data_IF_685248257083
#
_entry.id   IF_685248257083
#
_cell.length_a   1.000
_cell.length_b   1.000
_cell.length_c   1.000
_cell.angle_alpha   90.00
_cell.angle_beta   90.00
_cell.angle_gamma   90.00
#
_symmetry.space_group_name_H-M   'P 1'
#
loop_
_entity.id
_entity.type
_entity.pdbx_description
1 polymer ?
#
# COMPACT_ATOMS: atom_id res chain seq x y z
N UNK A 1 -17.82 20.62 9.34
CA UNK A 1 -16.87 19.51 10.32
C UNK A 1 -17.18 18.12 9.37
N UNK A 2 -17.90 17.72 10.27
CA UNK A 2 -18.50 16.11 9.98
C UNK A 2 -18.28 15.47 8.17
N UNK A 3 -18.49 16.73 7.21
CA UNK A 3 -18.74 16.08 5.97
C UNK A 3 -16.73 15.33 5.93
N UNK A 4 -16.10 16.08 6.30
CA UNK A 4 -14.75 16.06 5.87
C UNK A 4 -14.20 14.82 6.23
N UNK A 5 -14.84 14.34 7.84
CA UNK A 5 -14.33 13.36 8.75
C UNK A 5 -14.69 12.21 7.95
N UNK A 6 -16.24 12.50 7.82
CA UNK A 6 -16.66 11.31 6.51
C UNK A 6 -15.47 10.80 5.64
N UNK A 7 -15.43 11.67 4.55
CA UNK A 7 -14.90 11.32 3.60
C UNK A 7 -13.67 11.11 3.63
N UNK A 8 -12.42 11.67 4.71
CA UNK A 8 -11.52 10.84 5.17
C UNK A 8 -11.74 9.39 5.79
N UNK A 9 -12.71 9.20 6.89
CA UNK A 9 -12.92 7.77 6.98
C UNK A 9 -13.42 6.59 6.17
N UNK A 10 -14.06 7.36 5.03
CA UNK A 10 -14.71 6.20 4.01
C UNK A 10 -13.31 5.83 2.74
N UNK A 11 -12.65 6.99 2.53
CA UNK A 11 -11.24 6.94 2.10
C UNK A 11 -9.83 5.96 2.66
N UNK A 12 -10.15 6.30 4.16
CA UNK A 12 -8.86 4.73 5.04
C UNK A 12 -10.03 3.69 4.98
N UNK A 13 -10.96 3.27 4.53
CA UNK A 13 -11.79 1.85 5.11
C UNK A 13 -11.20 1.40 3.44
N UNK A 14 -11.80 2.24 2.37
CA UNK A 14 -11.66 1.91 1.40
C UNK A 14 -9.75 1.73 0.71
N UNK A 15 -8.62 2.36 1.34
CA UNK A 15 -7.22 1.83 1.46
C UNK A 15 -6.86 0.40 2.33
N UNK A 16 -7.27 0.63 3.26
CA UNK A 16 -7.55 -0.77 4.02
C UNK A 16 -8.29 -2.31 2.96
N UNK A 17 -9.41 -1.77 2.63
CA UNK A 17 -10.14 -2.73 1.25
C UNK A 17 -8.78 -3.37 0.88
N UNK A 18 -8.11 -2.53 -0.04
CA UNK A 18 -7.15 -2.74 -0.71
C UNK A 18 -5.50 -3.63 -0.58
N UNK A 19 -5.24 -3.66 0.85
CA UNK A 19 -5.23 -4.47 1.57
C UNK A 19 -5.70 -6.21 1.39
N UNK A 20 -6.84 -5.67 2.43
CA UNK A 20 -7.55 -7.02 2.24
C UNK A 20 -7.97 -8.01 1.02
N UNK A 21 -8.09 -7.15 -0.07
CA UNK A 21 -8.13 -7.66 -1.39
C UNK A 21 -6.29 -8.44 -1.84
N UNK A 22 -5.69 -7.62 -1.40
CA UNK A 22 -4.13 -8.56 -1.96
C UNK A 22 -3.79 -9.72 -0.84
N UNK A 23 -4.21 -9.50 0.22
CA UNK A 23 -4.07 -10.43 1.27
C UNK A 23 -4.68 -11.90 1.05
N UNK A 24 -6.03 -11.82 0.51
CA UNK A 24 -6.82 -12.90 -0.25
C UNK A 24 -6.57 -12.99 -1.25
N UNK A 25 -6.06 -12.35 -2.25
CA UNK A 25 -5.33 -13.02 -3.50
C UNK A 25 -4.31 -14.02 -3.48
N UNK A 26 -3.79 -14.67 -2.69
CA UNK A 26 -3.37 -15.84 -2.32
C UNK A 26 -4.02 -16.94 -2.70
N UNK A 27 -5.19 -16.78 -2.66
CA UNK A 27 -6.65 -17.73 -2.83
C UNK A 27 -6.40 -18.45 -4.33
N UNK A 28 -5.69 -17.37 -5.55
CA UNK A 28 -5.96 -17.49 -6.79
C UNK A 28 -4.73 -18.31 -7.53
N UNK A 29 -3.02 -17.68 -6.58
CA UNK A 29 -2.09 -18.36 -6.86
C UNK A 29 -1.48 -17.38 -5.70
N UNK A 30 -0.30 -18.04 -5.35
CA UNK A 30 1.16 -17.36 -4.36
C UNK A 30 1.11 -16.28 -4.71
N UNK A 31 1.79 -15.98 -6.05
CA UNK A 31 2.09 -14.96 -6.80
C UNK A 31 1.05 -13.57 -6.65
N UNK A 32 -0.09 -13.81 -6.96
CA UNK A 32 -1.00 -12.96 -6.57
C UNK A 32 -0.76 -12.18 -5.42
N UNK A 33 -0.68 -12.66 -4.49
CA UNK A 33 -0.23 -12.24 -3.35
C UNK A 33 0.97 -11.58 -3.30
N UNK A 34 1.90 -12.05 -3.40
CA UNK A 34 3.28 -11.88 -3.33
C UNK A 34 3.58 -10.38 -4.45
N UNK A 35 3.12 -10.18 -5.45
CA UNK A 35 2.96 -9.15 -6.61
C UNK A 35 1.60 -8.34 -6.64
N UNK A 36 1.00 -8.48 -5.56
CA UNK A 36 -0.32 -7.13 -5.64
C UNK A 36 -0.01 -5.96 -5.51
N UNK A 37 1.24 -5.84 -4.89
CA UNK A 37 1.92 -4.12 -4.78
C UNK A 37 2.10 -3.65 -5.74
N UNK A 38 2.25 -4.32 -6.87
CA UNK A 38 2.37 -3.46 -8.12
C UNK A 38 1.31 -3.27 -8.68
N UNK A 39 -0.12 -3.74 -8.49
CA UNK A 39 -0.93 -3.27 -9.46
C UNK A 39 -1.74 -2.13 -8.23
N UNK A 40 -1.82 -2.70 -6.78
CA UNK A 40 -2.34 -1.95 -5.91
C UNK A 40 -2.45 -0.54 -5.75
N UNK A 41 -0.83 0.30 -6.60
CA UNK A 41 -1.19 1.61 -6.66
C UNK A 41 -2.05 2.34 -7.65
N UNK A 42 -2.74 1.68 -8.18
CA UNK A 42 -4.48 2.18 -9.14
C UNK A 42 -5.08 2.16 -8.57
N UNK A 43 -5.29 1.33 -7.52
CA UNK A 43 -6.36 1.46 -6.09
C UNK A 43 -6.19 2.78 -5.08
N UNK A 44 -4.99 2.28 -4.53
CA UNK A 44 -4.39 3.31 -3.67
C UNK A 44 -4.87 4.22 -3.94
N UNK A 45 -4.63 4.87 -5.53
CA UNK A 45 -4.03 7.05 -5.98
C UNK A 45 -5.89 7.31 -5.49
N UNK A 46 -6.80 6.90 -5.57
CA UNK A 46 -8.46 7.23 -5.63
C UNK A 46 -8.38 7.59 -3.72
N UNK A 47 -8.26 6.99 -2.61
CA UNK A 47 -7.96 7.42 -1.26
C UNK A 47 -6.87 7.66 -0.92
N UNK A 48 -5.90 8.10 -1.12
CA UNK A 48 -4.80 8.94 -0.82
C UNK A 48 -5.09 10.06 -1.62
N UNK A 49 -5.68 10.39 -2.73
CA UNK A 49 -5.99 11.37 -3.40
C UNK A 49 -7.28 12.42 -2.63
N UNK A 50 -7.91 11.59 -1.90
CA UNK A 50 -9.19 12.00 -1.08
C UNK A 50 -8.68 12.73 0.00
N UNK A 51 -7.80 11.98 1.20
CA UNK A 51 -7.02 12.27 2.05
C UNK A 51 -6.11 13.40 1.92
N UNK A 52 -5.62 13.48 0.70
CA UNK A 52 -4.80 14.60 0.59
C UNK A 52 -4.98 15.45 0.37
N UNK A 53 -6.52 15.92 -0.14
CA UNK A 53 -7.32 16.88 -0.74
C UNK A 53 -8.09 17.74 0.85
N UNK A 54 -8.34 16.71 1.28
CA UNK A 54 -8.69 16.90 2.72
C UNK A 54 -7.98 17.00 3.90
N UNK A 55 -6.64 16.77 4.26
CA UNK A 55 -5.39 17.30 4.44
C UNK A 55 -4.00 17.79 3.98
N UNK A 56 -4.34 19.24 3.97
CA UNK A 56 -3.39 20.07 3.38
C UNK A 56 -2.10 20.47 4.80
N UNK A 57 -1.72 19.31 5.39
CA UNK A 57 -0.56 19.54 6.55
C UNK A 57 -0.33 18.23 6.33
N UNK A 58 0.21 17.67 7.77
CA UNK A 58 1.26 16.88 8.00
C UNK A 58 -0.03 16.02 7.97
N UNK A 59 -0.14 14.24 7.91
CA UNK A 59 -0.73 13.11 8.35
C UNK A 59 -1.49 12.73 7.26
N UNK A 60 -1.31 12.99 5.89
CA UNK A 60 -2.44 12.09 4.96
C UNK A 60 -1.48 10.59 4.92
N UNK A 61 -0.68 10.84 4.76
CA UNK A 61 0.02 9.26 4.20
C UNK A 61 0.02 8.39 6.13
N UNK A 62 0.15 9.53 7.05
CA UNK A 62 0.45 9.31 8.41
C UNK A 62 -0.83 8.39 8.56
N UNK A 63 -2.55 8.91 8.17
CA UNK A 63 -3.41 8.33 8.39
C UNK A 63 -3.64 7.34 8.27
N UNK A 64 -3.01 6.87 6.85
CA UNK A 64 -3.50 5.50 6.06
C UNK A 64 -2.79 4.69 6.75
N UNK A 65 -1.91 4.95 6.28
CA UNK A 65 -0.71 3.74 7.00
C UNK A 65 -0.89 3.51 8.44
N UNK A 66 -1.18 4.70 8.99
CA UNK A 66 -1.20 4.59 10.59
C UNK A 66 -2.29 3.66 11.10
N UNK A 67 -3.57 3.61 10.61
CA UNK A 67 -4.65 3.36 10.97
C UNK A 67 -4.78 1.57 10.31
N UNK A 68 -3.70 1.42 8.87
CA UNK A 68 -3.75 0.22 8.62
C UNK A 68 -2.91 -0.57 9.28
N UNK A 69 -1.73 -0.32 9.97
CA UNK A 69 -1.01 -0.75 11.15
C UNK A 69 -1.62 -1.14 12.32
N UNK A 70 -2.45 -0.21 12.61
CA UNK A 70 -3.22 -0.25 14.03
C UNK A 70 -4.11 -1.94 14.07
N UNK A 71 -4.78 -1.62 12.44
CA UNK A 71 -5.21 -2.63 12.28
C UNK A 71 -5.05 -4.06 11.96
N UNK A 72 -3.65 -4.47 11.27
CA UNK A 72 -2.38 -5.51 11.46
C UNK A 72 -2.35 -5.38 12.45
N UNK A 73 -2.05 -5.23 13.74
CA UNK A 73 -1.45 -5.27 15.00
C UNK A 73 -2.63 -5.80 15.78
N UNK A 74 -3.65 -5.26 15.80
CA UNK A 74 -5.02 -5.58 15.98
C UNK A 74 -5.04 -7.22 15.89
N UNK A 75 -5.46 -7.27 14.42
CA UNK A 75 -5.43 -8.98 13.53
C UNK A 75 -4.39 -9.58 13.86
N UNK A 76 -3.13 -9.45 14.42
CA UNK A 76 -1.27 -9.89 14.54
C UNK A 76 -1.44 -10.24 13.32
N UNK A 77 -1.41 -9.94 11.87
CA UNK A 77 -0.82 -9.86 10.74
C UNK A 77 0.43 -8.37 10.72
N UNK A 78 0.62 -8.00 12.33
CA UNK A 78 1.66 -6.46 12.49
C UNK A 78 3.06 -7.25 12.72
N UNK A 79 3.83 -8.09 11.63
CA UNK A 79 5.29 -8.55 11.90
C UNK A 79 6.29 -7.52 11.90
N UNK A 80 7.71 -7.59 12.35
CA UNK A 80 8.59 -6.31 12.38
C UNK A 80 9.05 -5.68 10.91
N UNK A 81 9.04 -6.80 10.14
CA UNK A 81 9.58 -5.85 8.52
C UNK A 81 9.01 -4.93 8.40
N UNK A 82 6.99 -5.63 8.01
CA UNK A 82 5.60 -4.89 7.73
C UNK A 82 6.17 -2.96 8.79
N UNK A 83 5.77 -3.38 9.97
CA UNK A 83 5.84 -2.25 11.00
C UNK A 83 7.15 -1.28 10.31
N UNK A 84 7.94 -1.93 9.87
CA UNK A 84 9.45 -1.17 9.79
C UNK A 84 9.61 -0.17 8.45
N UNK A 85 9.32 -1.17 7.24
CA UNK A 85 8.93 -0.56 6.02
C UNK A 85 7.78 0.04 5.94
N UNK A 86 6.60 0.31 6.74
CA UNK A 86 5.71 0.93 6.44
C UNK A 86 5.30 2.42 7.37
N UNK A 87 6.71 2.46 8.39
CA UNK A 87 6.52 3.34 8.90
C UNK A 87 7.74 4.22 8.00
N UNK A 88 8.62 3.57 7.43
CA UNK A 88 9.65 4.75 6.63
C UNK A 88 9.14 5.07 5.31
N UNK A 89 8.16 4.01 4.70
CA UNK A 89 7.14 5.11 3.64
C UNK A 89 6.40 5.63 3.89
N UNK A 90 6.11 5.72 4.80
CA UNK A 90 4.88 6.84 5.79
C UNK A 90 6.09 8.15 5.57
N UNK A 91 7.03 8.44 6.32
CA UNK A 91 8.13 9.25 6.66
C UNK A 91 8.07 10.08 5.20
N UNK A 92 9.13 9.20 4.34
CA UNK A 92 9.37 9.21 3.06
C UNK A 92 7.97 10.38 2.19
N UNK A 93 6.79 9.57 2.59
CA UNK A 93 6.24 10.78 1.77
C UNK A 93 5.46 11.80 2.52
N UNK A 94 5.45 11.58 3.98
CA UNK A 94 5.08 12.68 4.65
C UNK A 94 6.01 14.12 4.29
N UNK A 95 7.47 13.34 4.40
CA UNK A 95 8.51 14.44 3.83
C UNK A 95 8.70 15.38 2.48
N UNK A 96 7.95 14.42 1.52
CA UNK A 96 8.17 14.66 -0.05
C UNK A 96 6.93 15.92 -0.26
N UNK A 97 5.82 15.50 1.08
CA UNK A 97 4.85 16.23 1.01
C UNK A 97 5.08 18.48 1.43
N UNK A 98 5.76 17.86 2.67
CA UNK A 98 6.40 18.90 3.64
C UNK A 98 7.45 19.63 2.52
N UNK A 99 7.84 18.96 2.11
CA UNK A 99 9.23 20.09 1.28
C UNK A 99 8.69 20.49 -0.11
N UNK A 100 7.43 19.75 -0.84
CA UNK A 100 6.67 19.92 -2.28
C UNK A 100 5.42 21.07 -1.74
N UNK A 101 5.31 21.08 -0.70
CA UNK A 101 3.68 22.17 0.43
C UNK A 101 2.94 20.91 0.29
N UNK A 102 2.28 20.98 1.25
CA UNK A 102 0.93 19.58 1.48
C UNK A 102 -0.20 20.47 0.70
N UNK A 103 -0.12 21.51 0.22
CA UNK A 103 -1.12 21.94 -0.88
C UNK A 103 -0.97 21.83 -2.54
N UNK A 104 -0.05 21.00 -2.20
CA UNK A 104 0.61 21.53 -4.10
C UNK A 104 0.49 19.38 -4.64
N UNK A 105 -0.63 19.99 -5.62
CA UNK A 105 -0.67 19.11 -6.81
C UNK A 105 0.54 17.82 -6.85
N UNK A 106 1.56 18.53 -7.24
CA UNK A 106 3.18 17.73 -7.66
C UNK A 106 3.44 17.51 -6.24
N UNK A 107 3.24 17.87 -5.41
CA UNK A 107 3.66 17.43 -3.71
C UNK A 107 2.67 16.02 -3.53
N UNK A 108 1.38 16.31 -3.87
CA UNK A 108 0.79 14.81 -3.85
C UNK A 108 1.16 13.45 -4.33
N UNK A 109 1.38 13.70 -6.02
CA UNK A 109 1.16 12.76 -7.07
C UNK A 109 2.91 12.54 -6.56
N UNK A 110 4.52 12.86 -6.26
CA UNK A 110 5.22 12.71 -5.65
C UNK A 110 5.11 11.98 -4.16
N UNK A 111 4.87 12.59 -3.90
CA UNK A 111 4.98 11.60 -2.15
C UNK A 111 3.85 9.99 -2.37
N UNK A 112 2.64 10.20 -3.43
CA UNK A 112 2.15 8.66 -3.58
C UNK A 112 3.35 7.58 -3.96
N UNK A 113 4.28 7.86 -4.34
CA UNK A 113 5.63 6.70 -5.07
C UNK A 113 5.63 5.59 -3.58
N UNK A 114 6.21 6.53 -2.97
CA UNK A 114 6.57 6.11 -1.47
C UNK A 114 5.49 5.29 -0.88
N UNK A 115 4.33 5.75 -0.25
CA UNK A 115 3.26 4.98 0.29
C UNK A 115 2.60 4.31 -1.31
N UNK A 116 2.36 4.26 -2.41
CA UNK A 116 2.24 3.21 -3.10
C UNK A 116 2.67 1.63 -2.67
N UNK A 117 4.00 1.46 -2.68
CA UNK A 117 4.93 0.67 -1.93
C UNK A 117 4.64 -0.36 -0.68
N UNK A 118 3.44 0.32 0.19
CA UNK A 118 3.38 -0.20 1.44
C UNK A 118 2.68 -1.67 1.72
N UNK A 119 1.78 -1.59 1.01
CA UNK A 119 1.84 -3.53 0.38
C UNK A 119 2.75 -4.36 0.12
N UNK A 120 4.51 -4.31 -0.44
CA UNK A 120 5.23 -4.63 -0.85
C UNK A 120 6.05 -5.18 1.20
N UNK A 121 5.82 -3.69 1.83
CA UNK A 121 6.31 -4.04 3.66
C UNK A 121 5.07 -5.30 4.09
N UNK A 122 3.55 -5.08 4.04
CA UNK A 122 2.98 -6.21 4.04
C UNK A 122 3.53 -7.32 4.11
N UNK A 123 3.69 -7.82 2.17
CA UNK A 123 3.72 -9.08 2.12
C UNK A 123 5.39 -9.48 2.37
N UNK A 124 6.55 -8.48 2.66
CA UNK A 124 7.75 -8.76 2.80
C UNK A 124 8.19 -9.84 3.49
N UNK A 125 7.52 -9.90 4.81
CA UNK A 125 7.43 -11.66 5.20
C UNK A 125 7.68 -12.87 4.81
N UNK A 126 7.58 -12.92 3.56
CA UNK A 126 7.88 -14.31 2.80
C UNK A 126 9.22 -14.19 2.22
N UNK A 127 10.00 -13.26 2.74
CA UNK A 127 11.38 -13.03 2.51
C UNK A 127 12.03 -12.92 3.70
N UNK A 128 11.62 -12.71 4.92
CA UNK A 128 12.31 -12.00 5.91
C UNK A 128 12.18 -12.97 6.89
N UNK A 129 10.69 -14.12 7.05
CA UNK A 129 10.46 -15.15 8.01
C UNK A 129 9.79 -16.19 7.24
N UNK A 130 11.04 -16.77 6.12
CA UNK A 130 10.57 -17.65 4.86
C UNK A 130 10.29 -18.90 5.58
N UNK A 131 10.97 -19.41 6.59
CA UNK A 131 10.66 -20.83 6.96
C UNK A 131 8.95 -20.77 7.77
N UNK A 132 8.74 -20.00 8.39
CA UNK A 132 7.28 -19.61 9.11
C UNK A 132 6.27 -19.60 7.90
N UNK A 133 6.76 -18.65 7.33
CA UNK A 133 5.79 -18.81 6.42
C UNK A 133 5.82 -19.69 5.09
N UNK A 134 6.63 -20.56 5.21
CA UNK A 134 6.11 -22.24 4.40
C UNK A 134 5.84 -22.99 5.39
N UNK A 135 6.14 -22.80 6.12
CA UNK A 135 5.39 -23.92 7.58
C UNK A 135 3.54 -23.61 7.38
N UNK A 136 3.38 -22.26 7.78
CA UNK A 136 2.20 -22.03 7.65
C UNK A 136 1.33 -22.24 6.26
N UNK A 137 2.01 -21.96 5.53
CA UNK A 137 1.67 -22.33 3.92
C UNK A 137 1.13 -23.94 3.92
N UNK A 138 2.03 -24.72 4.91
CA UNK A 138 2.26 -26.52 4.65
C UNK A 138 0.69 -26.67 5.35
N UNK A 139 0.69 -25.79 6.61
CA UNK A 139 -0.39 -26.11 7.73
C UNK A 139 -1.91 -25.64 7.10
N UNK A 140 -1.98 -23.97 6.89
CA UNK A 140 -3.16 -23.77 6.28
C UNK A 140 -3.50 -23.96 4.98
N UNK A 141 -2.92 -24.56 3.91
CA UNK A 141 -3.08 -25.04 3.01
C UNK A 141 -3.23 -25.97 2.26
N UNK A 142 -1.37 -26.56 1.98
CA UNK A 142 -1.08 -27.98 1.49
C UNK A 142 0.30 -28.13 1.33
N UNK A 143 1.09 -29.16 1.38
CA UNK A 143 2.25 -29.22 0.80
C UNK A 143 2.39 -28.37 -0.30
N UNK A 144 1.38 -29.17 -1.17
CA UNK A 144 1.47 -28.51 -3.02
C UNK A 144 1.62 -27.05 -2.86
N UNK A 145 1.38 -25.99 -2.02
CA UNK A 145 0.69 -25.09 -2.20
C UNK A 145 1.96 -24.64 -1.55
N UNK A 146 2.88 -25.02 -0.47
CA UNK A 146 3.80 -24.45 -0.01
C UNK A 146 5.15 -24.52 -0.62
N UNK A 147 4.93 -25.59 -1.73
CA UNK A 147 5.88 -25.58 -2.80
C UNK A 147 5.98 -24.55 -3.78
N UNK A 148 4.77 -23.81 -4.32
CA UNK A 148 4.48 -22.72 -5.13
C UNK A 148 4.52 -21.53 -4.46
N UNK A 149 4.58 -21.09 -3.15
CA UNK A 149 4.96 -20.51 -1.95
C UNK A 149 6.83 -20.18 -1.98
N UNK A 150 7.31 -21.51 -2.23
CA UNK A 150 8.61 -21.32 -2.30
C UNK A 150 8.94 -20.79 -3.46
N UNK A 151 8.52 -21.55 -4.41
CA UNK A 151 9.13 -21.11 -5.76
C UNK A 151 8.87 -19.30 -6.35
N UNK A 152 8.08 -18.77 -5.47
CA UNK A 152 7.67 -17.23 -5.90
C UNK A 152 8.61 -16.86 -4.61
N UNK A 153 9.46 -16.85 -3.22
CA UNK A 153 9.86 -16.60 -2.81
C UNK A 153 11.72 -16.76 -3.43
N UNK A 154 11.79 -17.89 -3.78
CA UNK A 154 13.21 -18.04 -4.87
C UNK A 154 13.54 -17.00 -5.85
N UNK A 155 12.34 -16.81 -6.23
CA UNK A 155 12.32 -16.01 -7.80
C UNK A 155 12.71 -14.28 -7.23
N UNK A 156 13.52 -14.10 -6.87
CA UNK A 156 13.95 -12.86 -6.34
C UNK A 156 13.89 -11.57 -7.49
N UNK A 157 14.61 -12.14 -8.79
CA UNK A 157 14.14 -11.32 -9.62
C UNK A 157 13.45 -10.80 -10.19
N UNK A 158 12.34 -11.37 -9.85
CA UNK A 158 11.05 -11.45 -10.35
C UNK A 158 10.50 -10.35 -9.40
N UNK A 159 10.34 -10.40 -8.17
CA UNK A 159 10.40 -9.68 -6.99
C UNK A 159 10.82 -7.84 -7.02
N UNK A 160 12.16 -8.30 -7.48
CA UNK A 160 12.91 -6.67 -7.82
C UNK A 160 12.20 -5.59 -9.00
N UNK A 161 11.78 -6.86 -10.18
CA UNK A 161 11.14 -6.47 -11.41
C UNK A 161 9.50 -5.64 -10.81
N UNK A 162 9.24 -6.31 -10.32
CA UNK A 162 7.65 -6.47 -9.87
C UNK A 162 7.72 -5.23 -8.77
N UNK A 163 8.48 -4.88 -7.99
CA UNK A 163 8.75 -3.38 -7.27
C UNK A 163 9.27 -2.53 -7.87
N UNK A 164 10.31 -2.34 -8.91
CA UNK A 164 10.37 -0.90 -9.82
C UNK A 164 9.07 -1.11 -10.85
N UNK A 165 8.60 -1.91 -11.58
CA UNK A 165 7.37 -1.38 -11.80
C UNK A 165 6.36 -1.04 -11.68
N UNK A 166 5.86 -1.60 -10.17
CA UNK A 166 5.39 -0.33 -8.75
C UNK A 166 5.42 0.96 -9.08
N UNK A 167 6.46 1.61 -9.37
CA UNK A 167 6.38 3.18 -9.77
C UNK A 167 5.96 3.63 -10.86
N UNK A 168 6.13 3.23 -11.76
CA UNK A 168 5.51 4.05 -12.82
C UNK A 168 3.84 3.28 -13.38
N UNK A 169 3.48 2.37 -12.53
CA UNK A 169 2.00 1.62 -11.81
C UNK A 169 1.53 3.18 -10.97
N UNK A 170 2.15 3.54 -9.78
CA UNK A 170 1.66 4.58 -9.08
C UNK A 170 1.54 5.92 -9.95
N UNK A 171 2.54 6.66 -11.01
CA UNK A 171 2.15 7.71 -11.46
C UNK A 171 0.85 7.52 -12.13
N UNK A 172 0.84 5.89 -12.70
CA UNK A 172 -0.47 5.98 -13.80
C UNK A 172 -2.03 6.17 -12.44
N UNK A 173 -1.45 5.11 -12.10
CA UNK A 173 -2.90 5.62 -11.10
C UNK A 173 -3.16 6.88 -10.32
N UNK A 174 -1.67 7.49 -9.65
CA UNK A 174 -2.38 8.75 -9.47
C UNK A 174 -3.25 9.52 -10.57
N UNK A 175 -2.43 9.62 -11.98
CA UNK A 175 -3.34 10.33 -13.08
C UNK A 175 -4.75 9.82 -13.55
N UNK A 176 -4.96 8.53 -13.33
CA UNK A 176 -6.25 8.12 -13.16
C UNK A 176 -7.13 8.35 -12.25
N UNK A 177 -6.72 9.01 -10.82
CA UNK A 177 -7.42 8.97 -9.78
C UNK A 177 -8.06 10.23 -10.29
N UNK A 178 -6.56 11.46 -10.73
CA UNK A 178 -6.57 13.07 -10.95
C UNK A 178 -7.95 13.44 -12.05
N UNK A 179 -7.97 12.13 -12.85
CA UNK A 179 -8.86 12.42 -13.73
C UNK A 179 -10.23 12.27 -13.59
N UNK A 180 -10.81 11.12 -12.95
CA UNK A 180 -11.63 10.77 -12.65
C UNK A 180 -12.21 11.99 -11.65
N UNK A 181 -11.42 12.41 -10.63
CA UNK A 181 -11.94 12.99 -9.33
C UNK A 181 -11.39 14.27 -9.54
N UNK A 182 -11.60 14.86 -10.70
CA UNK A 182 -11.10 16.26 -10.86
C UNK A 182 -11.57 17.44 -10.35
N UNK A 183 -12.71 17.40 -9.63
CA UNK A 183 -12.93 18.05 -8.48
C UNK A 183 -12.25 18.46 -7.14
N UNK A 184 -11.67 17.37 -6.87
CA UNK A 184 -10.95 17.17 -5.67
C UNK A 184 -9.15 17.54 -6.42
N UNK A 185 -9.12 16.82 -7.36
CA UNK A 185 -7.57 17.52 -8.11
C UNK A 185 -6.89 19.24 -8.09
N UNK A 186 -8.49 19.64 -8.59
CA UNK A 186 -8.50 21.35 -8.52
C UNK A 186 -8.92 21.50 -7.43
N UNK A 187 -8.63 21.12 -6.42
CA UNK A 187 -8.59 22.03 -4.67
C UNK A 187 -7.52 22.70 -4.58
N UNK A 188 -6.08 21.64 -5.11
CA UNK A 188 -4.75 22.27 -5.48
C UNK A 188 -4.35 23.01 -6.08
N UNK A 189 -3.48 23.71 -5.83
CA UNK A 189 -2.45 24.98 -6.19
C UNK A 189 -1.50 24.78 -7.20
#
# INVERSE_FOLDING_TARGET
>A
MGKRILHIGVAVVAYIMVFVIGATSSLLHPACYAYFGTIAPILFAFPYLVVASEIRTFGAATILNGLTLVCALVMDEGNAAFIIILIVLTILSEIIRGVRGYGSLRGVRLSFIPLALSYYGYAAHWWTATAATLQDATEEMSADYAVLVEQVIRNVPMLCVMVLLAIPVAILGMRLAERVMGRRAATFE
#
